data_IF_371980107677
#
_entry.id   IF_371980107677
#
_cell.length_a   1.000
_cell.length_b   1.000
_cell.length_c   1.000
_cell.angle_alpha   90.00
_cell.angle_beta   90.00
_cell.angle_gamma   90.00
#
_symmetry.space_group_name_H-M   'P 1'
#
loop_
_entity.id
_entity.type
_entity.pdbx_description
1 polymer ?
#
# COMPACT_ATOMS: atom_id res chain seq x y z
N UNK A 1 2.50 -12.42 -12.99
CA UNK A 1 2.87 -11.58 -12.58
C UNK A 1 2.00 -11.39 -11.23
N UNK A 2 1.75 -11.03 -10.16
CA UNK A 2 1.08 -10.60 -8.74
C UNK A 2 1.89 -9.89 -7.62
N UNK A 3 1.22 -8.67 -7.58
CA UNK A 3 2.12 -8.26 -6.21
C UNK A 3 0.98 -8.55 -5.00
N UNK A 4 1.85 -8.88 -4.49
CA UNK A 4 1.41 -9.50 -3.09
C UNK A 4 2.16 -8.49 -1.49
N UNK A 5 1.35 -8.92 -0.22
CA UNK A 5 1.77 -8.57 0.78
C UNK A 5 2.27 -9.77 2.12
N UNK A 6 3.16 -9.45 3.09
CA UNK A 6 3.54 -10.99 3.54
C UNK A 6 3.51 -9.75 5.06
N UNK A 7 3.17 -10.94 6.32
CA UNK A 7 3.28 -10.78 7.44
C UNK A 7 4.38 -11.65 7.55
N UNK A 8 6.27 -11.00 8.52
CA UNK A 8 6.78 -11.97 8.72
C UNK A 8 6.36 -12.30 10.10
N UNK A 9 5.46 -13.12 11.06
CA UNK A 9 5.07 -13.00 12.29
C UNK A 9 4.91 -14.38 12.55
N UNK A 10 5.95 -15.16 12.73
CA UNK A 10 6.15 -16.41 12.72
C UNK A 10 5.05 -16.89 14.44
N UNK A 11 3.98 -17.96 14.61
CA UNK A 11 3.84 -18.37 15.65
C UNK A 11 4.22 -19.29 16.74
N UNK A 12 4.91 -20.39 16.05
CA UNK A 12 6.13 -21.15 16.45
C UNK A 12 7.44 -20.62 16.77
N UNK A 13 8.18 -21.58 17.41
CA UNK A 13 8.88 -21.52 17.98
C UNK A 13 9.59 -20.07 19.14
N UNK A 14 11.09 -20.19 19.30
CA UNK A 14 10.63 -19.15 20.69
C UNK A 14 11.41 -18.05 20.04
N UNK A 15 11.95 -18.15 19.01
CA UNK A 15 12.73 -16.01 18.20
C UNK A 15 11.36 -15.29 18.56
N UNK A 16 11.14 -13.77 18.85
CA UNK A 16 10.97 -12.91 18.23
C UNK A 16 10.80 -12.71 17.09
N UNK A 17 9.86 -11.81 16.93
CA UNK A 17 9.38 -10.93 15.27
C UNK A 17 10.03 -10.28 14.41
N UNK A 18 11.04 -10.06 15.16
CA UNK A 18 12.62 -9.14 14.63
C UNK A 18 13.66 -9.70 14.44
N UNK A 19 14.08 -10.87 15.04
CA UNK A 19 14.86 -12.11 15.32
C UNK A 19 14.50 -12.76 13.63
N UNK A 20 13.30 -13.09 13.57
CA UNK A 20 12.61 -14.07 12.47
C UNK A 20 12.64 -13.09 10.96
N UNK A 21 12.33 -11.93 11.08
CA UNK A 21 12.81 -11.04 10.32
C UNK A 21 13.82 -9.96 9.53
N UNK A 22 14.49 -10.29 10.69
CA UNK A 22 16.38 -10.30 10.52
C UNK A 22 16.88 -11.14 9.76
N UNK A 23 16.78 -12.16 9.91
CA UNK A 23 16.98 -14.04 9.51
C UNK A 23 16.61 -13.63 8.48
N UNK A 24 15.51 -13.48 7.82
CA UNK A 24 14.33 -13.30 6.22
C UNK A 24 16.10 -12.65 5.30
N UNK A 25 15.85 -11.36 6.20
CA UNK A 25 16.37 -10.27 5.33
C UNK A 25 17.77 -11.11 4.62
N UNK A 26 18.44 -11.56 5.81
CA UNK A 26 20.00 -12.03 5.87
C UNK A 26 20.23 -12.77 4.66
N UNK A 27 18.68 -13.98 4.82
CA UNK A 27 19.04 -15.44 3.85
C UNK A 27 18.35 -15.38 2.55
N UNK A 28 17.95 -13.67 2.70
CA UNK A 28 17.79 -13.13 1.15
C UNK A 28 15.68 -14.13 0.56
N UNK A 29 14.99 -14.36 2.11
CA UNK A 29 14.01 -15.30 1.72
C UNK A 29 12.71 -14.38 2.62
N UNK A 30 11.56 -14.85 1.94
CA UNK A 30 10.25 -13.85 2.32
C UNK A 30 9.49 -15.42 2.65
N UNK A 31 9.01 -15.74 3.85
CA UNK A 31 8.00 -17.03 4.05
C UNK A 31 7.21 -17.20 4.84
N UNK A 32 6.90 -18.43 5.56
CA UNK A 32 5.93 -18.33 7.36
C UNK A 32 6.55 -19.69 7.77
N UNK A 33 5.98 -20.08 8.61
CA UNK A 33 6.18 -20.94 9.46
C UNK A 33 5.80 -22.69 9.01
N UNK A 34 5.49 -23.23 10.01
CA UNK A 34 5.24 -24.72 9.33
C UNK A 34 5.97 -25.63 9.38
N UNK A 35 7.23 -25.44 10.51
CA UNK A 35 8.17 -26.25 10.20
C UNK A 35 8.43 -28.17 10.69
N UNK A 36 8.09 -28.97 9.59
CA UNK A 36 8.42 -30.17 10.13
C UNK A 36 9.71 -30.77 10.41
N UNK A 37 10.17 -31.83 10.89
CA UNK A 37 11.00 -32.92 11.05
C UNK A 37 12.28 -32.56 10.18
N UNK A 38 11.94 -32.94 8.81
CA UNK A 38 13.40 -33.00 8.02
C UNK A 38 13.97 -32.04 8.10
N UNK A 39 15.54 -32.16 7.88
CA UNK A 39 16.79 -31.85 8.00
C UNK A 39 17.13 -31.41 6.74
N UNK A 40 15.91 -31.44 5.14
CA UNK A 40 16.62 -31.56 4.12
C UNK A 40 15.71 -30.05 3.58
N UNK A 41 15.90 -29.52 2.91
CA UNK A 41 15.50 -28.29 1.81
C UNK A 41 14.66 -29.08 0.80
N UNK A 42 13.69 -29.20 0.31
CA UNK A 42 13.20 -29.51 -0.95
C UNK A 42 12.09 -28.61 -1.86
N UNK A 43 11.76 -28.63 -2.99
CA UNK A 43 10.73 -27.89 -3.86
C UNK A 43 9.94 -28.77 -4.14
N UNK A 44 9.96 -30.15 -3.43
CA UNK A 44 8.77 -30.96 -3.71
C UNK A 44 7.72 -31.10 -2.90
N UNK A 45 6.50 -30.94 -3.50
CA UNK A 45 5.78 -30.57 -2.78
C UNK A 45 4.91 -31.41 -1.44
N UNK A 46 4.89 -32.67 -2.45
CA UNK A 46 4.51 -33.86 -2.33
C UNK A 46 5.37 -34.64 -0.98
N UNK A 47 6.47 -34.28 -0.77
CA UNK A 47 7.57 -34.68 0.70
C UNK A 47 7.57 -33.64 1.33
N UNK A 48 7.47 -32.80 1.69
CA UNK A 48 6.84 -31.57 2.21
C UNK A 48 5.65 -32.07 3.09
N UNK A 49 4.35 -32.02 2.30
CA UNK A 49 3.02 -32.62 2.69
C UNK A 49 3.12 -33.59 3.46
N UNK A 50 4.30 -34.83 2.78
CA UNK A 50 3.37 -35.85 4.05
C UNK A 50 4.34 -35.76 5.19
N UNK A 51 4.81 -34.83 5.52
CA UNK A 51 5.01 -35.01 7.08
C UNK A 51 4.46 -33.69 7.51
N UNK A 52 4.21 -32.06 7.08
CA UNK A 52 3.59 -31.71 7.43
C UNK A 52 2.25 -32.03 8.11
N UNK A 53 1.44 -32.59 7.02
CA UNK A 53 -0.11 -32.94 6.70
C UNK A 53 -0.09 -33.64 8.46
N UNK A 54 0.40 -34.44 8.82
CA UNK A 54 0.40 -35.28 10.13
C UNK A 54 0.67 -34.24 11.25
N UNK A 55 1.71 -33.59 10.93
CA UNK A 55 2.24 -32.69 12.02
C UNK A 55 1.20 -31.73 12.46
N UNK A 56 0.66 -30.79 11.50
CA UNK A 56 -0.65 -29.85 11.54
C UNK A 56 -1.77 -30.28 11.14
N UNK A 57 -2.19 -31.98 11.09
CA UNK A 57 -3.45 -32.32 10.84
C UNK A 57 -4.34 -31.21 9.29
N UNK A 58 -3.69 -31.41 8.33
CA UNK A 58 -3.73 -30.48 7.36
C UNK A 58 -3.92 -29.21 7.09
N UNK A 59 -3.58 -28.75 8.82
CA UNK A 59 -3.77 -27.13 8.92
C UNK A 59 -2.55 -26.45 7.80
N UNK A 60 -2.65 -26.45 6.68
CA UNK A 60 -1.52 -25.72 6.24
C UNK A 60 -1.43 -24.55 4.91
N UNK A 61 -2.65 -24.30 4.88
CA UNK A 61 -3.21 -23.47 3.76
C UNK A 61 -2.72 -22.14 3.08
N UNK A 62 -2.25 -21.64 4.47
CA UNK A 62 -0.94 -20.52 3.39
C UNK A 62 0.05 -21.05 3.23
N UNK A 63 0.57 -22.29 3.41
CA UNK A 63 0.98 -22.63 2.67
C UNK A 63 1.45 -22.98 1.32
N UNK A 64 0.28 -23.93 1.07
CA UNK A 64 -0.71 -24.09 -0.66
C UNK A 64 -0.50 -22.90 -1.16
N UNK A 65 -1.08 -21.44 -0.70
CA UNK A 65 -1.67 -20.55 -1.13
C UNK A 65 -0.19 -20.03 -1.47
N UNK A 66 0.88 -20.00 -0.78
CA UNK A 66 2.29 -19.54 -1.82
C UNK A 66 2.87 -20.15 -2.23
N UNK A 67 2.86 -21.77 -2.14
CA UNK A 67 3.01 -22.65 -3.44
C UNK A 67 2.46 -22.60 -4.44
N UNK A 68 0.93 -22.79 -4.84
CA UNK A 68 0.37 -21.75 -5.64
C UNK A 68 0.23 -20.95 -6.84
N UNK A 69 1.04 -19.82 -5.68
CA UNK A 69 0.90 -18.33 -6.53
C UNK A 69 2.06 -17.38 -6.78
N UNK A 70 2.92 -17.85 -5.41
CA UNK A 70 3.92 -16.87 -5.44
C UNK A 70 4.97 -17.60 -6.79
N UNK A 71 5.21 -16.78 -7.77
CA UNK A 71 6.47 -16.88 -8.56
C UNK A 71 7.41 -16.31 -8.81
N UNK A 72 8.76 -16.44 -10.08
CA UNK A 72 9.16 -16.08 -10.20
C UNK A 72 9.25 -14.63 -10.55
N UNK A 73 9.59 -13.69 -10.29
CA UNK A 73 9.17 -12.15 -10.95
C UNK A 73 7.98 -11.29 -10.27
N UNK A 74 7.67 -11.78 -9.30
CA UNK A 74 6.49 -11.04 -8.96
C UNK A 74 6.54 -10.20 -7.51
N UNK A 75 6.16 -9.04 -7.35
CA UNK A 75 6.56 -8.31 -6.17
C UNK A 75 5.85 -8.84 -5.36
N UNK A 76 7.06 -8.97 -4.11
CA UNK A 76 6.19 -8.63 -1.95
C UNK A 76 6.27 -7.29 -1.85
N UNK A 77 5.15 -6.59 -1.05
CA UNK A 77 5.74 -5.78 -0.01
C UNK A 77 5.63 -6.94 1.33
N UNK A 78 6.68 -6.19 1.92
CA UNK A 78 6.67 -6.90 3.33
C UNK A 78 6.66 -5.66 4.70
N UNK A 79 6.74 -5.58 6.10
CA UNK A 79 7.04 -4.58 6.82
C UNK A 79 7.61 -5.52 8.20
N UNK A 80 9.19 -4.90 8.81
CA UNK A 80 9.22 -5.25 10.10
C UNK A 80 8.83 -4.82 11.06
N UNK A 81 8.63 -5.19 12.30
CA UNK A 81 7.77 -4.95 13.66
C UNK A 81 8.22 -3.09 14.11
N UNK A 82 8.90 -2.72 13.70
CA UNK A 82 9.76 -1.55 13.49
C UNK A 82 8.86 -0.36 12.80
N UNK A 83 8.01 -1.33 12.10
CA UNK A 83 7.69 -0.23 10.46
C UNK A 83 8.11 0.11 9.65
N UNK A 84 9.32 -0.67 9.41
CA UNK A 84 10.28 -0.01 7.85
C UNK A 84 9.62 -1.06 6.91
N UNK A 85 9.21 -0.49 6.14
CA UNK A 85 8.90 -1.33 4.48
C UNK A 85 10.01 -1.50 4.13
N UNK A 86 9.41 -3.20 2.94
CA UNK A 86 10.59 -3.48 1.79
C UNK A 86 10.18 -3.83 0.63
N UNK A 87 10.59 -3.83 -0.24
CA UNK A 87 9.76 -4.13 -1.39
C UNK A 87 10.77 -5.50 -1.62
N UNK A 88 10.56 -7.00 -2.15
CA UNK A 88 10.79 -7.76 -2.68
C UNK A 88 10.42 -8.48 -4.09
N UNK A 89 11.98 -8.61 -5.20
CA UNK A 89 11.33 -9.49 -6.01
C UNK A 89 11.49 -10.93 -5.80
N UNK A 90 10.74 -11.53 -6.11
CA UNK A 90 10.72 -13.42 -6.14
C UNK A 90 11.77 -13.72 -7.30
N UNK A 91 12.73 -14.46 -6.72
CA UNK A 91 13.54 -15.00 -7.80
C UNK A 91 13.46 -16.24 -7.67
N UNK A 92 12.73 -17.37 -7.00
CA UNK A 92 12.27 -18.50 -7.01
C UNK A 92 10.99 -18.54 -6.52
N UNK A 93 10.33 -20.16 -6.84
CA UNK A 93 8.98 -20.49 -6.53
C UNK A 93 8.94 -21.22 -4.84
N UNK A 94 7.74 -21.38 -3.81
CA UNK A 94 8.14 -22.27 -2.77
C UNK A 94 9.36 -23.07 -2.61
N UNK A 95 10.00 -22.78 -1.71
CA UNK A 95 10.54 -24.12 -1.02
C UNK A 95 10.43 -24.53 0.59
N UNK A 96 10.74 -25.65 0.66
CA UNK A 96 10.94 -26.01 2.10
C UNK A 96 12.32 -26.02 2.90
N UNK A 97 12.49 -24.75 3.63
CA UNK A 97 13.73 -24.60 4.08
C UNK A 97 13.64 -25.09 5.38
N UNK A 98 14.86 -25.89 5.50
CA UNK A 98 15.45 -26.37 6.45
C UNK A 98 17.19 -25.66 7.34
N UNK A 99 16.44 -25.01 7.28
CA UNK A 99 18.31 -24.40 7.96
C UNK A 99 18.23 -24.42 9.80
N UNK A 100 19.76 -25.26 9.65
CA UNK A 100 20.19 -25.49 11.16
C UNK A 100 20.50 -24.46 12.10
N UNK A 101 20.87 -23.00 11.18
CA UNK A 101 20.70 -21.70 11.98
C UNK A 101 18.94 -21.17 12.89
N UNK A 102 18.06 -21.83 11.62
CA UNK A 102 16.63 -21.34 12.26
C UNK A 102 16.28 -22.28 13.06
N UNK A 103 16.73 -23.24 13.61
CA UNK A 103 16.51 -24.33 14.43
C UNK A 103 17.14 -24.15 15.42
N UNK A 104 18.66 -23.82 15.37
CA UNK A 104 19.15 -23.30 16.87
C UNK A 104 18.98 -22.23 17.44
N UNK A 105 18.34 -21.33 16.36
CA UNK A 105 17.67 -19.96 17.32
C UNK A 105 16.04 -19.81 17.38
N UNK A 106 15.40 -21.25 16.85
CA UNK A 106 14.40 -21.96 17.14
C UNK A 106 13.15 -20.61 16.33
N UNK A 107 13.63 -20.29 15.35
CA UNK A 107 13.17 -19.18 14.33
C UNK A 107 12.18 -20.53 13.14
N UNK A 108 10.65 -19.97 13.31
CA UNK A 108 9.83 -20.81 12.81
C UNK A 108 9.43 -20.14 11.03
N UNK A 109 10.57 -20.17 10.23
CA UNK A 109 10.29 -19.80 9.14
C UNK A 109 10.97 -20.89 8.62
N UNK A 110 10.13 -21.31 7.71
CA UNK A 110 10.03 -22.85 6.99
C UNK A 110 9.81 -22.93 5.42
N UNK A 111 8.68 -22.59 5.34
CA UNK A 111 7.72 -22.02 3.74
C UNK A 111 8.01 -21.46 3.22
N UNK A 112 9.10 -20.92 2.25
CA UNK A 112 9.37 -19.87 1.80
C UNK A 112 9.74 -19.28 0.19
N UNK A 113 10.23 -18.42 -0.49
CA UNK A 113 10.25 -18.32 -1.38
C UNK A 113 11.83 -17.45 -1.69
N UNK A 114 12.72 -17.19 -2.14
CA UNK A 114 13.71 -16.53 -2.55
C UNK A 114 13.67 -15.17 -3.05
N UNK A 115 14.28 -14.30 -2.34
CA UNK A 115 13.59 -12.84 -3.13
C UNK A 115 15.11 -11.93 -2.58
N UNK A 116 15.42 -10.83 -3.71
CA UNK A 116 15.63 -9.76 -3.91
C UNK A 116 14.82 -8.30 -2.82
N UNK A 117 15.48 -8.06 -2.14
CA UNK A 117 14.59 -7.60 -1.05
C UNK A 117 15.47 -6.04 -0.89
N UNK A 118 15.12 -5.00 -1.32
CA UNK A 118 14.97 -3.67 -1.36
C UNK A 118 14.33 -2.93 0.37
N UNK A 119 14.77 -2.09 1.09
CA UNK A 119 14.16 -1.32 2.12
C UNK A 119 13.70 -0.16 1.49
N UNK A 120 12.46 0.42 1.58
CA UNK A 120 11.37 2.04 1.01
C UNK A 120 11.81 2.34 2.31
N UNK A 121 11.74 3.90 1.76
CA UNK A 121 11.15 4.95 2.82
C UNK A 121 9.58 4.95 3.02
N UNK A 122 9.06 5.57 3.99
CA UNK A 122 7.97 5.73 4.03
C UNK A 122 7.06 6.18 2.97
N UNK A 123 8.00 7.49 2.67
CA UNK A 123 7.35 8.21 1.76
C UNK A 123 7.24 7.89 0.17
N UNK A 124 7.85 6.59 0.05
CA UNK A 124 7.80 6.73 -1.11
C UNK A 124 6.46 4.73 -1.47
N UNK A 125 5.66 4.44 0.00
CA UNK A 125 4.76 3.63 0.19
C UNK A 125 3.72 4.14 -0.44
N UNK A 126 3.00 3.41 -1.21
CA UNK A 126 1.69 3.58 -1.51
C UNK A 126 0.70 3.36 -0.19
N UNK A 127 -0.66 4.34 -0.10
CA UNK A 127 -1.39 4.58 0.99
C UNK A 127 -2.23 2.85 0.73
N UNK A 128 -2.61 2.37 -0.40
CA UNK A 128 -2.71 1.21 -0.33
C UNK A 128 -2.28 -0.57 0.56
N UNK A 129 -0.90 -0.16 0.15
CA UNK A 129 0.04 -0.99 0.61
C UNK A 129 0.12 -0.58 1.98
N UNK A 130 0.01 0.33 2.42
CA UNK A 130 -0.32 0.75 4.13
C UNK A 130 -1.40 0.09 4.73
N UNK A 131 -2.53 0.57 3.76
CA UNK A 131 -4.14 0.39 4.47
C UNK A 131 -4.39 -2.04 4.39
N UNK A 132 -3.13 -1.95 3.59
CA UNK A 132 -3.21 -3.64 2.80
C UNK A 132 -2.27 -4.82 4.78
N UNK A 133 -1.29 -3.31 5.14
CA UNK A 133 -0.98 -3.80 6.72
C UNK A 133 -1.53 -3.89 8.13
N UNK A 134 -3.13 -2.77 7.84
CA UNK A 134 -3.77 -2.82 9.19
C UNK A 134 -4.63 -3.98 9.17
N UNK A 135 -5.37 -4.89 8.50
CA UNK A 135 -5.36 -6.99 8.81
C UNK A 135 -4.47 -7.35 8.91
N UNK A 136 -4.46 -8.56 9.92
CA UNK A 136 -3.95 -8.89 10.56
C UNK A 136 -3.54 -10.42 9.59
N UNK A 137 -3.26 -10.28 8.76
CA UNK A 137 -3.21 -11.81 8.01
C UNK A 137 -1.85 -11.70 7.42
N UNK A 138 -1.32 -12.93 7.38
CA UNK A 138 -0.35 -13.64 6.87
C UNK A 138 0.30 -12.78 5.61
N UNK A 139 -0.63 -13.22 4.55
CA UNK A 139 -0.69 -12.78 3.31
C UNK A 139 -1.15 -12.53 2.37
N UNK A 140 -1.11 -12.14 1.64
CA UNK A 140 -2.08 -11.29 0.49
C UNK A 140 -2.03 -10.95 -0.79
N UNK A 141 -2.88 -10.91 -2.07
CA UNK A 141 -3.09 -10.56 -2.81
C UNK A 141 -3.00 -8.73 -2.81
N UNK A 142 -2.58 -7.64 -3.33
CA UNK A 142 -2.77 -6.56 -3.55
C UNK A 142 -3.50 -6.56 -5.08
N UNK A 143 -4.39 -6.78 -5.13
CA UNK A 143 -4.87 -6.66 -6.21
C UNK A 143 -5.42 -4.96 -6.70
N UNK A 144 -4.77 -4.44 -7.08
CA UNK A 144 -4.56 -2.42 -7.41
C UNK A 144 -3.27 -2.47 -8.35
N UNK A 145 -4.17 -2.19 -9.87
CA UNK A 145 -3.41 -1.69 -11.07
C UNK A 145 -1.99 -0.78 -10.25
N UNK A 146 -3.02 0.30 -10.18
CA UNK A 146 -1.95 1.54 -9.59
C UNK A 146 -0.89 1.20 -8.82
N UNK A 147 -1.13 0.23 -8.21
CA UNK A 147 -0.05 0.14 -7.01
C UNK A 147 1.21 -1.39 -7.66
N UNK A 148 0.19 -1.90 -8.36
CA UNK A 148 1.63 -2.94 -9.05
C UNK A 148 2.28 -1.87 -9.89
N UNK A 149 1.69 -1.43 -11.29
CA UNK A 149 2.60 -0.15 -12.07
C UNK A 149 3.43 0.43 -11.24
N UNK A 150 2.98 0.87 -9.60
CA UNK A 150 4.06 2.03 -8.98
C UNK A 150 4.90 0.82 -8.51
N UNK A 151 5.17 -0.06 -7.92
CA UNK A 151 5.91 -1.04 -7.52
C UNK A 151 6.89 -1.81 -8.53
N UNK A 152 6.47 -1.72 -9.58
CA UNK A 152 7.30 -1.73 -10.33
C UNK A 152 8.44 -0.78 -11.21
N UNK A 153 7.65 0.27 -10.89
CA UNK A 153 8.73 1.87 -11.21
C UNK A 153 9.19 1.91 -10.00
N UNK A 154 8.63 1.73 -9.14
CA UNK A 154 9.84 1.64 -7.47
C UNK A 154 10.88 0.73 -7.96
N UNK A 155 10.71 -0.23 -7.96
CA UNK A 155 11.55 -1.65 -8.02
C UNK A 155 12.61 -1.13 -8.98
N UNK A 156 12.57 -0.55 -10.32
CA UNK A 156 13.30 -0.24 -11.04
C UNK A 156 14.29 0.39 -10.56
N UNK A 157 13.32 1.90 -10.06
CA UNK A 157 14.10 3.14 -9.53
C UNK A 157 15.50 2.81 -8.59
N UNK A 158 14.81 2.08 -7.40
CA UNK A 158 16.05 1.50 -6.57
C UNK A 158 16.99 0.90 -6.51
N UNK A 159 16.68 -0.20 -7.61
CA UNK A 159 17.49 -1.47 -7.80
C UNK A 159 18.35 -1.03 -8.60
N UNK A 160 17.91 0.21 -9.35
CA UNK A 160 18.86 0.74 -10.56
C UNK A 160 19.02 0.06 -11.98
N UNK A 161 18.49 -0.53 -12.06
CA UNK A 161 18.17 -1.95 -13.24
C UNK A 161 16.84 -2.11 -13.78
N UNK A 162 16.64 -1.48 -14.90
CA UNK A 162 14.95 -1.69 -15.78
C UNK A 162 14.69 -3.14 -15.67
N UNK A 163 14.18 -3.41 -14.73
CA UNK A 163 13.60 -4.71 -14.51
C UNK A 163 12.24 -5.17 -15.00
N UNK A 164 11.42 -4.27 -15.13
CA UNK A 164 10.02 -4.40 -15.25
C UNK A 164 9.60 -2.75 -16.07
N UNK A 165 8.92 -3.64 -17.34
CA UNK A 165 7.91 -3.02 -18.46
C UNK A 165 6.58 -2.44 -17.30
N UNK A 166 6.92 -0.76 -17.32
CA UNK A 166 5.79 -0.26 -16.71
C UNK A 166 4.89 0.15 -17.80
N UNK A 167 3.11 0.03 -16.99
CA UNK A 167 2.32 0.36 -18.75
C UNK A 167 1.58 1.87 -17.87
N UNK A 168 2.79 2.48 -18.65
CA UNK A 168 2.61 4.09 -18.49
C UNK A 168 1.32 4.43 -19.32
N UNK A 169 1.12 4.12 -20.53
CA UNK A 169 -0.44 4.06 -21.55
C UNK A 169 -1.84 3.62 -20.76
N UNK A 170 -1.78 3.12 -19.76
CA UNK A 170 -3.17 3.18 -18.90
C UNK A 170 -3.45 4.29 -17.87
N UNK A 171 -2.68 5.28 -18.08
CA UNK A 171 -2.65 6.44 -16.94
C UNK A 171 -2.58 7.77 -17.34
N UNK A 172 -4.29 7.65 -17.56
CA UNK A 172 -4.07 9.55 -19.15
C UNK A 172 -3.38 10.65 -17.89
N UNK A 173 -3.91 10.63 -16.85
CA UNK A 173 -3.66 12.05 -15.78
C UNK A 173 -3.25 11.41 -14.63
N UNK A 174 -2.43 12.30 -13.70
CA UNK A 174 -2.46 11.94 -12.24
C UNK A 174 -3.48 11.45 -11.19
N UNK A 175 -4.75 11.76 -11.51
CA UNK A 175 -6.01 11.56 -10.84
C UNK A 175 -6.16 9.86 -11.18
N UNK A 176 -5.85 9.38 -12.36
CA UNK A 176 -6.33 8.03 -12.77
C UNK A 176 -5.11 7.38 -11.91
N UNK A 177 -3.90 7.75 -11.34
CA UNK A 177 -2.58 6.96 -10.74
C UNK A 177 -2.93 7.03 -9.30
N UNK A 178 -3.53 8.36 -8.78
CA UNK A 178 -3.83 8.30 -7.37
C UNK A 178 -4.73 7.55 -6.62
N UNK A 179 -4.72 7.18 -5.50
CA UNK A 179 -5.74 6.48 -4.58
C UNK A 179 -6.39 7.43 -3.87
N UNK A 180 -7.83 6.88 -3.25
CA UNK A 180 -8.19 7.81 -2.45
C UNK A 180 -7.84 9.00 -1.83
N UNK A 181 -7.08 8.49 -0.41
CA UNK A 181 -6.15 9.15 0.45
C UNK A 181 -5.41 9.83 -0.28
N UNK A 182 -4.44 9.86 -1.25
CA UNK A 182 -3.70 10.31 -1.85
C UNK A 182 -4.40 11.63 -2.87
N UNK A 183 -5.48 11.16 -3.25
CA UNK A 183 -5.97 12.64 -3.58
C UNK A 183 -6.77 13.57 -2.32
N UNK A 184 -7.42 12.72 -1.56
CA UNK A 184 -7.27 13.75 -0.84
C UNK A 184 -6.24 14.39 0.15
N UNK A 185 -5.45 13.78 0.17
CA UNK A 185 -3.96 14.64 0.75
C UNK A 185 -3.48 15.90 0.03
N UNK A 186 -3.92 15.61 -1.59
CA UNK A 186 -3.40 16.91 -2.79
C UNK A 186 -4.16 18.26 -2.69
N UNK A 187 -5.93 17.91 -1.62
CA UNK A 187 -6.67 18.64 -2.36
C UNK A 187 -6.28 19.36 -0.45
N UNK A 188 -5.78 18.76 0.31
CA UNK A 188 -5.17 19.38 1.41
C UNK A 188 -4.11 20.23 1.36
N UNK A 189 -2.89 19.63 0.94
CA UNK A 189 -1.80 20.54 0.86
C UNK A 189 -2.38 21.91 -0.14
N UNK A 190 -3.17 21.93 -1.32
CA UNK A 190 -3.93 22.76 -1.68
C UNK A 190 -4.65 23.67 -1.16
N UNK A 191 -5.45 23.45 -0.19
CA UNK A 191 -6.01 24.43 0.74
C UNK A 191 -5.10 25.07 1.52
N UNK A 192 -4.02 24.36 2.08
CA UNK A 192 -3.06 24.95 2.61
C UNK A 192 -2.57 26.15 2.29
N UNK A 193 -2.05 25.96 0.94
CA UNK A 193 -1.14 27.07 -0.54
C UNK A 193 -2.17 28.24 -0.33
N UNK A 194 -3.98 28.15 -0.43
CA UNK A 194 -4.59 28.97 -0.35
C UNK A 194 -4.93 29.84 1.14
N UNK A 195 -4.04 29.26 2.27
CA UNK A 195 -4.31 29.87 3.23
C UNK A 195 -5.38 29.24 4.68
N UNK A 196 -5.98 28.33 3.95
CA UNK A 196 -6.85 27.03 5.19
C UNK A 196 -5.64 26.16 5.61
N UNK A 197 -6.10 25.97 7.29
CA UNK A 197 -5.82 25.22 7.90
C UNK A 197 -6.40 23.88 8.28
N UNK A 198 -6.11 22.78 8.14
CA UNK A 198 -6.34 21.61 7.94
C UNK A 198 -6.98 21.33 9.65
N UNK A 199 -7.78 21.31 10.37
CA UNK A 199 -7.98 20.62 11.72
C UNK A 199 -7.71 19.23 11.80
N UNK A 200 -6.43 18.58 12.49
CA UNK A 200 -6.25 17.38 12.49
C UNK A 200 -7.20 16.33 12.91
N UNK A 201 -7.83 16.81 14.20
CA UNK A 201 -8.86 15.44 14.63
C UNK A 201 -9.60 15.54 13.76
N UNK A 202 -10.55 16.42 12.58
CA UNK A 202 -11.18 16.13 11.70
C UNK A 202 -11.03 15.15 10.58
N UNK A 203 -10.08 14.65 10.60
CA UNK A 203 -9.44 13.51 9.68
C UNK A 203 -9.88 11.88 9.87
N UNK A 204 -10.90 12.15 11.38
CA UNK A 204 -10.62 10.70 12.09
C UNK A 204 -12.24 9.93 11.14
N UNK A 205 -12.47 9.37 10.11
CA UNK A 205 -13.32 9.35 9.14
C UNK A 205 -14.53 8.77 9.41
N UNK A 206 -14.84 8.26 10.85
CA UNK A 206 -16.01 7.34 11.02
C UNK A 206 -16.95 7.86 11.40
N UNK A 207 -16.91 9.45 11.45
CA UNK A 207 -18.31 10.35 11.96
C UNK A 207 -18.32 11.60 11.28
N UNK A 208 -17.39 11.30 10.37
CA UNK A 208 -18.08 13.46 9.49
C UNK A 208 -18.52 12.75 8.22
N UNK A 209 -19.91 14.11 7.72
CA UNK A 209 -20.14 13.73 6.50
C UNK A 209 -19.18 14.61 5.44
N UNK A 210 -17.64 14.69 6.30
CA UNK A 210 -16.96 15.35 5.60
C UNK A 210 -15.50 14.88 5.53
N UNK A 211 -14.47 14.76 4.99
CA UNK A 211 -13.03 14.17 4.96
C UNK A 211 -12.18 14.95 5.92
N UNK A 212 -11.99 16.60 5.98
CA UNK A 212 -12.06 16.89 6.91
C UNK A 212 -12.46 18.24 7.22
N UNK A 213 -12.19 18.75 8.13
CA UNK A 213 -12.14 20.28 8.35
C UNK A 213 -11.01 21.28 8.44
N UNK A 214 -11.20 22.85 7.93
CA UNK A 214 -10.29 23.30 7.90
C UNK A 214 -10.84 25.11 8.31
N UNK A 215 -9.73 25.93 8.80
CA UNK A 215 -9.86 26.96 9.38
C UNK A 215 -9.17 27.97 8.84
N UNK A 216 -9.70 29.38 8.46
CA UNK A 216 -9.21 30.35 8.06
C UNK A 216 -8.44 31.05 9.40
N UNK A 217 -7.05 31.11 9.41
CA UNK A 217 -6.07 31.62 10.92
C UNK A 217 -6.94 33.25 10.57
N UNK A 218 -6.62 33.80 9.58
CA UNK A 218 -7.31 35.51 9.06
C UNK A 218 -9.07 35.67 9.78
N UNK A 219 -9.66 35.10 9.56
CA UNK A 219 -10.97 35.11 9.62
C UNK A 219 -11.88 34.13 10.77
N UNK A 220 -11.27 32.88 11.17
CA UNK A 220 -11.78 32.28 12.09
C UNK A 220 -12.72 31.19 11.29
N UNK A 221 -13.07 31.62 10.07
CA UNK A 221 -14.34 30.91 9.59
C UNK A 221 -13.67 29.27 9.37
N UNK A 222 -14.83 28.31 9.53
CA UNK A 222 -14.58 26.92 9.83
C UNK A 222 -15.10 26.55 8.30
N UNK A 223 -14.67 25.61 6.97
CA UNK A 223 -15.07 25.10 6.43
C UNK A 223 -15.33 23.61 6.30
N UNK A 224 -15.70 22.69 5.69
CA UNK A 224 -15.94 21.45 5.66
C UNK A 224 -15.15 21.20 3.89
N UNK A 225 -14.35 20.24 3.71
CA UNK A 225 -14.22 19.62 2.65
C UNK A 225 -14.42 18.08 2.55
N UNK A 226 -15.37 17.98 1.39
CA UNK A 226 -15.70 16.71 0.39
C UNK A 226 -15.04 16.39 -0.73
N UNK A 227 -13.96 15.23 -0.56
CA UNK A 227 -13.53 14.98 -2.42
C UNK A 227 -13.79 13.05 -2.49
N UNK A 228 -14.16 13.16 -3.63
CA UNK A 228 -14.47 11.73 -4.17
C UNK A 228 -13.40 11.26 -4.89
N UNK A 229 -13.42 10.36 -5.54
CA UNK A 229 -12.89 10.08 -7.07
C UNK A 229 -13.57 8.56 -7.64
N UNK A 230 -12.74 8.47 -8.58
CA UNK A 230 -12.96 7.88 -9.58
C UNK A 230 -14.72 8.01 -10.06
N UNK A 231 -16.02 7.28 -10.11
CA UNK A 231 -16.77 7.50 -11.33
C UNK A 231 -18.09 8.09 -9.89
N UNK A 232 -17.63 8.37 -8.56
CA UNK A 232 -18.28 8.11 -7.54
C UNK A 232 -19.10 9.76 -7.74
N UNK A 233 -20.22 9.54 -7.42
CA UNK A 233 -20.62 11.08 -7.85
C UNK A 233 -20.76 11.92 -6.46
N UNK A 234 -20.39 13.45 -6.35
CA UNK A 234 -20.95 14.51 -4.91
C UNK A 234 -22.32 14.82 -5.58
N UNK A 235 -23.52 14.97 -4.21
CA UNK A 235 -24.79 15.46 -4.39
C UNK A 235 -24.26 16.60 -3.77
N UNK A 236 -24.10 17.93 -4.50
CA UNK A 236 -23.96 19.32 -3.89
C UNK A 236 -25.56 19.54 -3.00
N UNK A 237 -26.29 19.14 -3.28
CA UNK A 237 -27.67 19.27 -2.12
C UNK A 237 -27.51 19.29 -0.94
N UNK A 238 -26.71 17.97 -0.63
CA UNK A 238 -26.18 17.82 0.38
C UNK A 238 -25.64 18.35 1.62
N UNK A 239 -24.85 19.42 0.94
CA UNK A 239 -24.28 20.35 1.35
C UNK A 239 -24.58 21.91 1.54
N UNK A 240 -26.13 21.56 0.62
CA UNK A 240 -26.21 23.09 0.54
C UNK A 240 -26.97 24.28 2.44
N UNK A 241 -27.41 22.66 2.98
CA UNK A 241 -27.90 23.32 4.37
C UNK A 241 -27.33 22.93 5.57
N UNK A 242 -25.65 22.70 4.87
CA UNK A 242 -24.62 23.05 5.90
C UNK A 242 -23.89 23.75 7.17
N UNK A 243 -24.12 23.75 8.00
CA UNK A 243 -23.21 25.06 8.86
C UNK A 243 -22.00 25.00 8.81
N UNK A 244 -21.73 25.00 8.01
CA UNK A 244 -20.30 24.86 7.18
C UNK A 244 -20.34 25.25 5.80
N UNK A 245 -19.63 26.00 5.29
CA UNK A 245 -19.49 26.36 3.70
C UNK A 245 -18.47 25.17 3.27
N UNK A 246 -18.85 24.29 1.87
CA UNK A 246 -17.93 23.42 1.77
C UNK A 246 -17.26 23.62 0.54
N UNK A 247 -15.90 22.98 0.52
CA UNK A 247 -15.36 22.58 -0.78
C UNK A 247 -15.43 21.00 -1.02
N UNK A 248 -15.82 21.57 -2.73
CA UNK A 248 -15.71 19.81 -3.53
C UNK A 248 -14.99 19.81 -4.09
N UNK A 249 -13.94 18.52 -4.02
CA UNK A 249 -13.68 18.13 -5.19
C UNK A 249 -13.73 17.05 -5.95
N UNK A 250 -14.01 16.56 -7.00
CA UNK A 250 -14.24 15.63 -8.05
C UNK A 250 -13.54 15.12 -9.30
N UNK A 251 -12.51 14.84 -9.51
CA UNK A 251 -11.38 14.87 -10.69
C UNK A 251 -12.09 14.39 -11.82
N UNK A 252 -13.67 14.10 -12.17
CA UNK A 252 -13.93 12.93 -13.45
C UNK A 252 -15.50 14.62 -13.56
N UNK A 253 -15.18 15.66 -12.72
CA UNK A 253 -16.65 16.60 -12.32
C UNK A 253 -17.62 15.72 -12.30
N UNK A 254 -17.75 15.03 -11.76
CA UNK A 254 -19.04 13.91 -11.50
C UNK A 254 -19.99 14.40 -10.42
N UNK A 255 -20.43 15.88 -10.45
CA UNK A 255 -21.26 16.32 -9.41
C UNK A 255 -22.68 16.14 -9.78
N UNK A 256 -23.44 15.86 -8.95
CA UNK A 256 -25.11 16.29 -9.45
C UNK A 256 -25.53 17.11 -8.19
N UNK A 257 -27.11 17.52 -8.39
CA UNK A 257 -27.97 18.52 -7.66
C UNK A 257 -27.44 19.75 -7.73
N UNK A 258 -28.16 21.01 -7.37
CA UNK A 258 -27.73 22.70 -8.01
C UNK A 258 -26.94 22.98 -7.13
N UNK A 259 -26.76 24.55 -7.73
CA UNK A 259 -25.22 25.30 -7.13
C UNK A 259 -26.26 26.06 -5.91
N UNK A 260 -25.57 25.86 -5.10
CA UNK A 260 -25.86 26.53 -3.82
C UNK A 260 -24.48 27.99 -3.51
N UNK A 261 -24.52 28.84 -3.04
CA UNK A 261 -23.99 29.58 -2.22
C UNK A 261 -22.68 29.08 -1.28
N UNK A 262 -23.61 28.05 -0.59
CA UNK A 262 -22.82 26.94 0.55
C UNK A 262 -21.51 26.25 -0.13
N UNK A 263 -21.69 26.27 -1.25
CA UNK A 263 -21.09 25.23 -1.74
C UNK A 263 -20.22 25.31 -2.94
N UNK A 264 -18.20 25.52 -2.32
CA UNK A 264 -17.25 25.83 -3.69
C UNK A 264 -16.99 24.73 -4.00
N UNK A 265 -16.72 24.57 -5.32
CA UNK A 265 -15.94 23.56 -6.33
C UNK A 265 -14.90 23.76 -6.56
N UNK A 266 -13.93 23.16 -6.01
CA UNK A 266 -12.47 23.11 -6.43
C UNK A 266 -12.79 22.75 -8.21
N UNK A 267 -12.15 23.43 -8.96
CA UNK A 267 -12.16 22.84 -10.53
C UNK A 267 -10.96 21.75 -10.34
N UNK A 268 -10.96 20.97 -11.48
CA UNK A 268 -10.15 20.31 -11.90
C UNK A 268 -8.66 20.86 -12.42
N UNK A 269 -8.82 21.93 -13.45
CA UNK A 269 -7.96 22.52 -13.75
C UNK A 269 -6.90 23.56 -12.50
N UNK A 270 -7.43 23.90 -12.02
CA UNK A 270 -7.02 24.68 -10.57
C UNK A 270 -5.78 23.21 -9.97
N UNK A 271 -6.48 22.12 -9.71
CA UNK A 271 -5.96 21.24 -8.95
C UNK A 271 -4.80 20.55 -10.12
N UNK A 272 -4.71 20.58 -11.14
CA UNK A 272 -3.72 20.34 -12.23
C UNK A 272 -2.42 21.66 -11.93
N UNK A 273 -3.08 22.51 -12.13
CA UNK A 273 -2.03 23.88 -12.43
C UNK A 273 -1.63 24.20 -11.21
N UNK A 274 -2.11 23.84 -9.75
CA UNK A 274 -1.49 23.19 -8.37
C UNK A 274 -0.39 22.53 -8.54
N UNK A 275 -0.93 21.35 -9.13
CA UNK A 275 0.01 20.29 -8.87
C UNK A 275 1.41 20.49 -9.62
N UNK A 276 1.38 20.97 -10.98
CA UNK A 276 2.05 21.39 -11.98
C UNK A 276 3.23 22.51 -11.47
N UNK A 277 2.88 23.64 -10.79
CA UNK A 277 3.64 24.58 -9.74
C UNK A 277 3.95 24.19 -8.72
N UNK A 278 3.50 22.88 -8.10
CA UNK A 278 4.06 22.59 -6.94
C UNK A 278 5.38 20.91 -6.64
N UNK A 279 5.25 20.74 -7.63
CA UNK A 279 5.99 19.80 -8.30
C UNK A 279 7.51 19.07 -7.54
N UNK A 280 8.31 19.79 -7.34
CA UNK A 280 9.42 20.29 -7.00
C UNK A 280 9.14 20.18 -5.06
N UNK A 281 8.23 20.25 -4.58
CA UNK A 281 7.73 19.88 -3.26
C UNK A 281 6.58 18.87 -2.83
N UNK A 282 5.99 18.45 -3.49
CA UNK A 282 4.96 17.60 -3.15
C UNK A 282 5.14 16.45 -2.39
N UNK A 283 4.35 15.67 -1.88
CA UNK A 283 5.31 14.77 -1.34
C UNK A 283 5.58 13.32 -2.61
N UNK A 284 6.97 12.46 -2.14
CA UNK A 284 7.50 11.95 -2.94
C UNK A 284 7.11 10.75 -4.12
N UNK A 285 6.15 10.14 -3.00
CA UNK A 285 5.60 9.45 -4.09
C UNK A 285 4.72 9.97 -5.42
N UNK A 286 3.80 11.17 -4.93
CA UNK A 286 3.24 11.68 -5.96
C UNK A 286 4.16 12.65 -6.94
N UNK A 287 5.43 12.82 -6.94
CA UNK A 287 6.20 13.04 -7.63
C UNK A 287 6.84 11.72 -8.55
N UNK A 288 6.89 10.85 -7.89
CA UNK A 288 7.14 9.23 -9.04
C UNK A 288 6.18 8.93 -9.72
N UNK A 289 4.58 9.25 -9.21
CA UNK A 289 3.50 9.05 -9.43
C UNK A 289 3.40 10.07 -11.32
N UNK A 290 3.99 11.26 -11.15
CA UNK A 290 3.52 12.04 -12.14
C UNK A 290 4.73 11.90 -13.21
N UNK A 291 6.09 10.81 -13.10
CA UNK A 291 6.94 10.17 -14.00
C UNK A 291 5.93 8.68 -14.72
N UNK A 292 4.93 8.21 -14.04
CA UNK A 292 4.03 7.46 -14.74
C UNK A 292 2.98 7.60 -15.24
N UNK A 293 2.50 9.14 -15.93
CA UNK A 293 1.73 9.65 -16.51
C UNK A 293 2.26 9.74 -17.68
N UNK A 294 1.01 9.88 -18.93
CA UNK A 294 2.22 10.19 -20.44
C UNK A 294 2.21 11.44 -20.96
#
# INVERSE_FOLDING_TARGET
MYLFRIHIRPQGGAADNKEAFAYCLKEGILGVGWRTKSHKNTTVWEEYVAEAGVIYNGAIDICKYIKKWVSKDDLVWTRDPDGNYYLAKVISGWEYWASEEAREKDIDIANVFKCEIIKVDIDDVPGKVVACFRPPRTFQEIADKRAMEYSKFLWNTLSKTKHYDVDKASFADIFTMLDDEETEDLVFLYLQTQGWFVLPNSRKADTMSFEYLCVSPTTGEVVGTQVKTGGSNIDKDLYASSSYRVFLFQPNNCYVGTNDSNVVIIERDVMLDFIEKSKGWLPRIIQYKLRLIA
#
